data_IF_126846654056
#
_entry.id   IF_126846654056
#
_cell.length_a   1.000
_cell.length_b   1.000
_cell.length_c   1.000
_cell.angle_alpha   90.00
_cell.angle_beta   90.00
_cell.angle_gamma   90.00
#
_symmetry.space_group_name_H-M   'P 1'
#
loop_
_entity.id
_entity.type
_entity.pdbx_description
1 polymer ?
#
# COMPACT_ATOMS: atom_id res chain seq x y z
N UNK A 1 -24.02 14.58 -11.58
CA UNK A 1 -23.51 13.49 -12.34
C UNK A 1 -24.07 12.39 -11.57
N UNK A 2 -23.88 11.18 -12.32
CA UNK A 2 -24.45 10.42 -11.52
C UNK A 2 -22.69 9.67 -10.75
N UNK A 3 -22.96 8.82 -9.76
CA UNK A 3 -21.79 8.18 -9.07
C UNK A 3 -21.44 7.14 -9.86
N UNK A 4 -19.98 6.49 -9.87
CA UNK A 4 -19.81 5.55 -10.92
C UNK A 4 -20.44 4.48 -10.17
N UNK A 5 -20.69 3.08 -11.16
CA UNK A 5 -21.66 2.48 -10.79
C UNK A 5 -20.44 1.40 -10.05
N UNK A 6 -20.53 0.74 -8.33
CA UNK A 6 -20.40 -0.09 -8.03
C UNK A 6 -19.70 -1.21 -8.87
N UNK A 7 -17.82 -1.56 -8.63
CA UNK A 7 -17.68 -2.40 -10.19
C UNK A 7 -17.01 -1.77 -11.00
N UNK A 8 -17.09 -0.75 -11.75
CA UNK A 8 -16.58 -0.21 -12.61
C UNK A 8 -14.72 -0.45 -12.36
N UNK A 9 -14.46 -0.36 -14.04
CA UNK A 9 -13.39 -0.17 -14.11
C UNK A 9 -12.81 1.29 -13.37
N UNK A 10 -11.75 1.10 -12.40
CA UNK A 10 -11.85 2.54 -11.84
C UNK A 10 -12.03 2.85 -10.65
N UNK A 11 -13.03 2.23 -10.50
CA UNK A 11 -14.13 3.00 -9.29
C UNK A 11 -13.36 2.42 -8.14
N UNK A 12 -12.73 3.08 -7.23
CA UNK A 12 -12.10 3.20 -5.78
C UNK A 12 -12.97 1.96 -4.58
N UNK A 13 -12.28 1.13 -4.64
CA UNK A 13 -13.27 0.26 -3.48
C UNK A 13 -12.99 0.86 -2.47
N UNK A 14 -14.55 1.10 -1.73
CA UNK A 14 -15.00 1.33 -0.64
C UNK A 14 -14.12 1.22 0.60
N UNK A 15 -13.73 2.35 1.20
CA UNK A 15 -12.59 2.65 2.67
C UNK A 15 -12.34 1.28 3.12
N UNK A 16 -13.79 0.59 3.39
CA UNK A 16 -14.26 -0.64 4.58
C UNK A 16 -13.83 -2.23 3.67
N UNK A 17 -13.11 -1.77 2.83
CA UNK A 17 -12.46 -2.96 1.90
C UNK A 17 -11.32 -3.12 2.09
N UNK A 18 -10.35 -1.64 2.60
CA UNK A 18 -9.03 -1.92 2.63
C UNK A 18 -8.89 -1.80 3.32
N UNK A 19 -7.47 -2.69 3.65
CA UNK A 19 -6.92 -2.67 5.36
C UNK A 19 -5.94 -1.12 4.92
N UNK A 20 -6.02 -0.84 6.62
CA UNK A 20 -5.26 0.22 7.00
C UNK A 20 -3.61 0.62 6.26
N UNK A 21 -3.15 -0.22 6.05
CA UNK A 21 -1.25 -0.14 5.24
C UNK A 21 -1.72 0.48 3.79
N UNK A 22 -2.88 -0.16 2.95
CA UNK A 22 -3.37 -0.06 1.67
C UNK A 22 -4.24 1.68 1.71
N UNK A 23 -4.80 1.87 2.84
CA UNK A 23 -5.61 3.49 2.75
C UNK A 23 -3.99 4.12 2.83
N UNK A 24 -2.97 4.31 3.67
CA UNK A 24 -2.63 4.91 3.81
C UNK A 24 -1.80 5.34 2.63
N UNK A 25 -0.94 3.82 1.81
CA UNK A 25 -0.01 4.00 0.70
C UNK A 25 -1.29 4.95 -0.55
N UNK A 26 -2.50 4.41 -0.47
CA UNK A 26 -2.87 5.12 -1.73
C UNK A 26 -3.00 6.63 -1.53
N UNK A 27 -3.03 7.05 -0.30
CA UNK A 27 -3.33 8.57 0.31
C UNK A 27 -1.80 9.53 -0.23
N UNK A 28 -0.62 8.82 0.68
CA UNK A 28 0.91 8.97 0.16
C UNK A 28 1.19 9.05 -1.40
N UNK A 29 0.48 8.12 -2.05
CA UNK A 29 0.40 8.26 -3.70
C UNK A 29 0.18 9.13 -4.42
N UNK A 30 -1.23 9.41 -3.85
CA UNK A 30 -2.02 10.81 -4.28
C UNK A 30 -1.29 11.96 -4.26
N UNK A 31 -0.88 12.57 -2.70
CA UNK A 31 0.08 13.46 -2.46
C UNK A 31 0.89 13.47 -3.29
N UNK A 32 2.06 12.47 -3.42
CA UNK A 32 3.47 12.85 -4.15
C UNK A 32 2.90 13.16 -5.30
N UNK A 33 1.88 12.58 -6.10
CA UNK A 33 1.45 12.67 -7.57
C UNK A 33 1.09 14.08 -7.56
N UNK A 34 -0.31 14.70 -7.03
CA UNK A 34 -0.29 15.95 -7.10
C UNK A 34 0.69 16.89 -6.80
N UNK A 35 1.88 16.22 -5.54
CA UNK A 35 3.17 17.37 -5.37
C UNK A 35 4.00 17.67 -6.87
N UNK A 36 4.48 16.45 -7.65
CA UNK A 36 4.69 16.09 -8.43
C UNK A 36 3.91 16.82 -10.22
N UNK A 37 2.70 17.65 -10.23
CA UNK A 37 2.40 17.91 -11.14
C UNK A 37 1.60 16.86 -11.75
N UNK A 38 1.32 15.65 -11.42
CA UNK A 38 1.11 14.49 -11.82
C UNK A 38 -0.79 14.26 -12.15
N UNK A 39 -1.34 15.03 -12.97
CA UNK A 39 -2.69 14.89 -13.11
C UNK A 39 -3.07 13.22 -12.75
N UNK A 40 -3.84 12.50 -12.87
CA UNK A 40 -4.64 11.43 -13.16
C UNK A 40 -5.18 11.11 -14.66
N UNK A 41 -5.20 10.26 -15.39
CA UNK A 41 -6.11 10.12 -16.22
C UNK A 41 -7.50 10.09 -16.04
N UNK A 42 -8.48 10.52 -16.33
CA UNK A 42 -10.30 10.24 -15.92
C UNK A 42 -10.23 8.74 -15.91
N UNK A 43 -11.21 7.90 -15.42
CA UNK A 43 -11.30 6.60 -14.71
C UNK A 43 -11.57 5.89 -16.53
N UNK A 44 -12.19 6.69 -17.17
CA UNK A 44 -12.51 6.07 -18.58
C UNK A 44 -11.27 6.53 -19.57
N UNK A 45 -10.27 7.31 -19.27
CA UNK A 45 -9.48 7.85 -20.68
C UNK A 45 -8.26 6.89 -20.61
N UNK A 46 -8.08 5.84 -21.42
CA UNK A 46 -7.25 5.07 -21.55
C UNK A 46 -5.81 5.61 -22.64
N UNK A 47 -6.14 7.18 -22.81
CA UNK A 47 -4.96 7.54 -23.63
C UNK A 47 -3.87 8.12 -23.06
N UNK A 48 -3.92 8.02 -21.40
CA UNK A 48 -2.65 8.46 -20.95
C UNK A 48 -2.92 10.18 -20.86
N UNK A 49 -3.75 10.88 -20.01
CA UNK A 49 -3.83 12.34 -19.54
C UNK A 49 -2.59 12.56 -19.05
N UNK A 50 -1.95 13.99 -19.79
CA UNK A 50 -0.91 14.75 -19.52
C UNK A 50 0.44 14.23 -19.73
N UNK A 51 0.35 13.42 -20.83
CA UNK A 51 1.79 13.04 -21.19
C UNK A 51 2.42 11.79 -20.70
N UNK A 52 1.99 11.27 -20.22
CA UNK A 52 2.21 10.30 -19.05
C UNK A 52 1.83 9.00 -19.97
N UNK A 53 2.57 7.94 -20.69
CA UNK A 53 2.50 7.25 -21.19
C UNK A 53 2.35 5.60 -19.56
N UNK A 54 1.21 5.63 -19.87
CA UNK A 54 0.94 4.06 -18.95
C UNK A 54 2.06 2.69 -19.16
N UNK A 55 1.75 2.71 -20.27
CA UNK A 55 2.83 1.09 -20.67
C UNK A 55 4.73 1.74 -20.19
N UNK A 56 4.60 2.73 -19.98
CA UNK A 56 6.21 3.26 -19.32
C UNK A 56 6.07 4.19 -17.62
N UNK A 57 4.97 3.94 -16.90
CA UNK A 57 4.73 3.69 -15.54
C UNK A 57 4.60 2.83 -14.61
N UNK A 58 5.85 2.86 -13.78
CA UNK A 58 5.93 1.43 -12.88
C UNK A 58 5.37 2.11 -11.41
N UNK A 59 4.91 1.06 -10.99
CA UNK A 59 4.70 1.00 -9.10
C UNK A 59 5.57 0.16 -8.27
N UNK A 60 6.66 0.77 -7.41
CA UNK A 60 6.73 -0.55 -6.38
C UNK A 60 6.55 0.16 -5.11
N UNK A 61 5.64 -0.36 -4.86
CA UNK A 61 5.27 -0.01 -3.51
C UNK A 61 5.46 -1.16 -2.49
N UNK A 62 6.65 -1.33 -1.36
CA UNK A 62 6.43 -1.96 -0.39
C UNK A 62 5.51 -1.86 0.79
N UNK A 63 5.68 -3.17 1.72
CA UNK A 63 5.60 -3.00 3.01
C UNK A 63 6.24 -4.44 3.89
N UNK A 64 6.63 -4.06 5.46
CA UNK A 64 7.51 -5.38 5.83
C UNK A 64 6.25 -6.91 5.63
N UNK A 65 5.08 -6.57 6.37
CA UNK A 65 4.04 -7.03 6.74
C UNK A 65 2.71 -7.55 5.86
N UNK A 66 2.21 -6.92 5.41
CA UNK A 66 0.60 -6.12 4.70
C UNK A 66 0.12 -5.84 5.68
N UNK A 67 -1.45 -6.65 5.30
CA UNK A 67 -2.45 -6.06 6.12
C UNK A 67 -2.52 -7.08 7.33
N UNK A 68 -1.90 -6.79 8.21
CA UNK A 68 -1.78 -7.36 9.80
C UNK A 68 -3.34 -7.78 10.67
N UNK A 69 -3.82 -6.10 10.42
CA UNK A 69 -4.71 -5.90 11.15
C UNK A 69 -6.40 -6.35 10.50
N UNK A 70 -6.16 -6.37 9.64
CA UNK A 70 -6.87 -7.18 8.59
C UNK A 70 -6.84 -8.67 9.07
N UNK A 71 -5.83 -9.72 8.90
CA UNK A 71 -5.86 -10.64 9.45
C UNK A 71 -5.98 -10.99 10.79
N UNK A 72 -5.41 -10.00 12.03
CA UNK A 72 -5.88 -10.26 13.48
C UNK A 72 -7.59 -10.50 13.75
N UNK A 73 -8.19 -8.96 13.22
CA UNK A 73 -9.06 -8.87 12.98
C UNK A 73 -10.54 -9.93 12.61
N UNK A 74 -10.29 -10.66 11.55
CA UNK A 74 -11.06 -11.56 10.93
C UNK A 74 -10.89 -12.74 11.63
N UNK A 75 -9.14 -13.35 12.34
CA UNK A 75 -9.21 -14.30 13.47
C UNK A 75 -10.06 -14.22 14.23
N UNK A 76 -10.06 -12.92 15.02
CA UNK A 76 -11.32 -12.23 16.15
C UNK A 76 -12.38 -13.10 15.95
N UNK A 77 -13.09 -12.49 14.80
CA UNK A 77 -14.38 -12.20 13.88
C UNK A 77 -14.69 -14.43 13.96
N UNK A 78 -13.62 -14.95 13.54
CA UNK A 78 -13.32 -16.49 13.33
C UNK A 78 -13.89 -17.35 14.65
N UNK A 79 -13.05 -16.69 15.89
CA UNK A 79 -12.90 -17.20 17.04
C UNK A 79 -14.36 -17.19 18.05
N UNK A 80 -14.88 -15.67 17.77
CA UNK A 80 -16.09 -15.74 18.38
C UNK A 80 -17.58 -16.10 17.74
N UNK A 81 -17.43 -16.50 16.44
CA UNK A 81 -19.06 -16.08 15.44
C UNK A 81 -18.71 -17.21 14.36
N UNK A 82 -17.47 -18.15 14.57
CA UNK A 82 -17.02 -19.43 13.56
C UNK A 82 -16.73 -19.19 12.08
N UNK A 83 -16.09 -19.43 11.14
CA UNK A 83 -15.48 -19.49 10.05
C UNK A 83 -16.26 -19.16 8.56
N UNK A 84 -17.62 -19.32 8.92
CA UNK A 84 -18.63 -18.61 7.80
C UNK A 84 -18.94 -17.17 8.10
N UNK A 85 -18.32 -16.59 9.09
CA UNK A 85 -18.98 -15.29 9.58
C UNK A 85 -17.30 -14.53 9.15
N UNK A 86 -16.48 -15.14 8.84
CA UNK A 86 -14.98 -14.26 8.09
C UNK A 86 -15.45 -13.70 6.90
N UNK A 87 -14.89 -12.68 6.67
CA UNK A 87 -14.94 -11.77 5.39
C UNK A 87 -14.49 -12.32 3.76
N UNK A 88 -15.07 -12.72 2.89
CA UNK A 88 -14.49 -13.04 1.60
C UNK A 88 -12.92 -11.83 1.44
N UNK A 89 -13.28 -10.78 1.65
CA UNK A 89 -12.15 -10.04 1.55
C UNK A 89 -11.09 -10.00 2.27
N UNK A 90 -11.15 -11.06 3.20
CA UNK A 90 -9.90 -10.91 4.28
C UNK A 90 -8.39 -11.17 3.55
N UNK A 91 -8.13 -12.14 2.39
CA UNK A 91 -7.06 -12.58 1.27
C UNK A 91 -6.82 -11.14 0.45
N UNK A 92 -8.05 -10.50 -0.01
CA UNK A 92 -7.38 -9.36 -0.83
C UNK A 92 -6.57 -7.93 -0.12
N UNK A 93 -7.46 -8.39 1.38
CA UNK A 93 -7.07 -7.08 2.22
C UNK A 93 -5.74 -7.50 2.99
N UNK A 94 -5.07 -9.09 3.46
CA UNK A 94 -4.30 -9.00 3.68
C UNK A 94 -2.80 -9.03 3.19
N UNK A 95 -3.02 -9.63 1.65
CA UNK A 95 -1.94 -9.33 1.08
C UNK A 95 -0.60 -8.37 0.94
N UNK A 96 0.39 -8.71 0.82
CA UNK A 96 1.30 -7.59 1.32
C UNK A 96 1.86 -6.77 -0.30
N UNK A 97 1.27 -7.07 -1.07
CA UNK A 97 0.73 -6.57 -2.79
C UNK A 97 0.01 -5.84 -3.18
N UNK A 98 -0.46 -5.70 -1.95
CA UNK A 98 -2.31 -4.72 -2.09
C UNK A 98 -2.06 -3.44 -2.10
N UNK A 99 -1.58 -3.06 -1.24
CA UNK A 99 -1.15 -1.33 -1.77
C UNK A 99 -0.36 -0.85 -2.96
N UNK A 100 0.88 -1.75 -3.54
CA UNK A 100 1.23 -1.34 -4.86
C UNK A 100 -0.07 -1.62 -6.23
N UNK A 101 -0.37 -2.94 -5.62
CA UNK A 101 -1.77 -3.28 -6.65
C UNK A 101 -2.79 -1.92 -6.74
N UNK A 102 -3.22 -1.22 -5.87
CA UNK A 102 -4.00 -0.38 -5.70
C UNK A 102 -3.32 1.16 -5.88
N UNK A 103 -2.47 1.28 -6.15
CA UNK A 103 -1.65 2.31 -6.58
C UNK A 103 -1.54 2.21 -7.67
N UNK A 104 -0.78 0.89 -8.60
CA UNK A 104 -0.88 0.59 -10.11
C UNK A 104 -2.61 0.78 -10.44
N UNK A 105 -3.51 0.28 -10.02
CA UNK A 105 -4.68 0.62 -10.87
C UNK A 105 -4.97 1.98 -10.95
N UNK A 106 -4.50 2.61 -9.34
CA UNK A 106 -5.17 4.85 -9.21
C UNK A 106 -4.31 5.29 -10.14
N UNK A 107 -3.19 4.69 -11.11
CA UNK A 107 -2.34 5.35 -11.63
C UNK A 107 -2.19 5.14 -12.95
N UNK A 108 -2.87 3.72 -13.05
CA UNK A 108 -3.03 3.16 -14.62
C UNK A 108 -1.72 2.21 -14.81
N UNK A 109 -0.98 2.20 -14.26
CA UNK A 109 0.77 1.83 -14.24
C UNK A 109 0.41 0.35 -14.98
N UNK A 110 1.08 0.20 -16.61
CA UNK A 110 1.33 -0.77 -17.46
C UNK A 110 2.67 -1.61 -17.36
N UNK A 111 3.66 -0.44 -17.23
CA UNK A 111 4.88 -1.46 -16.99
C UNK A 111 5.69 -2.30 -15.82
N UNK A 112 4.73 -2.45 -14.95
CA UNK A 112 4.57 -3.22 -14.03
C UNK A 112 4.57 -2.92 -12.59
N UNK A 113 3.74 -3.68 -11.66
CA UNK A 113 3.39 -3.44 -10.03
C UNK A 113 4.22 -4.20 -9.32
N UNK A 114 5.16 -3.50 -8.33
CA UNK A 114 6.59 -5.32 -7.56
C UNK A 114 6.19 -3.99 -5.81
N UNK A 115 6.28 -5.33 -5.58
CA UNK A 115 6.46 -5.24 -3.88
C UNK A 115 7.62 -6.29 -3.47
N UNK A 116 9.08 -5.18 -3.43
CA UNK A 116 9.64 -6.07 -2.11
C UNK A 116 9.38 -6.04 -1.14
N UNK A 117 10.09 -6.84 -0.33
CA UNK A 117 10.08 -7.46 0.75
C UNK A 117 11.10 -7.49 1.79
N UNK A 118 11.43 -6.24 2.36
CA UNK A 118 12.91 -6.61 3.27
C UNK A 118 12.77 -5.66 4.62
N UNK A 119 11.93 -6.63 5.07
CA UNK A 119 11.48 -6.22 6.73
C UNK A 119 11.43 -4.28 6.86
N UNK A 120 12.30 -3.81 7.83
CA UNK A 120 12.18 -2.10 7.75
C UNK A 120 12.95 -1.35 7.07
N UNK A 121 13.94 -2.20 5.94
CA UNK A 121 14.51 -1.68 4.68
C UNK A 121 13.42 -1.61 3.35
N UNK A 122 12.57 -2.08 3.34
CA UNK A 122 11.11 -2.31 2.13
C UNK A 122 11.07 -1.42 1.27
N UNK A 123 11.09 -0.15 1.83
CA UNK A 123 10.52 1.34 0.92
C UNK A 123 11.84 1.66 0.42
N UNK A 124 13.15 1.66 1.29
CA UNK A 124 14.78 1.66 0.17
C UNK A 124 15.00 0.98 -0.95
N UNK A 125 14.32 -0.40 -0.81
CA UNK A 125 14.28 -1.41 -1.73
C UNK A 125 13.40 -1.00 -2.78
N UNK A 126 12.35 -0.89 -2.61
CA UNK A 126 11.57 -0.34 -3.49
C UNK A 126 11.64 0.82 -4.16
N UNK A 127 12.64 2.12 -3.65
CA UNK A 127 12.95 3.30 -4.31
C UNK A 127 14.12 2.56 -5.41
N UNK A 128 15.36 1.40 -4.85
CA UNK A 128 16.22 0.95 -5.65
C UNK A 128 15.41 0.14 -6.91
N UNK A 129 14.81 -0.53 -6.64
CA UNK A 129 13.85 -1.18 -7.98
C UNK A 129 13.60 -0.31 -8.73
N UNK A 130 12.90 0.90 -8.34
CA UNK A 130 12.58 1.51 -9.48
C UNK A 130 13.20 2.78 -9.62
N UNK A 131 14.04 2.99 -9.78
CA UNK A 131 15.10 3.18 -10.54
C UNK A 131 16.27 2.56 -11.50
N UNK A 132 16.12 1.22 -10.99
CA UNK A 132 16.65 0.26 -11.76
C UNK A 132 15.39 -0.05 -12.75
N UNK A 133 14.45 0.24 -12.99
CA UNK A 133 13.41 -0.21 -14.08
C UNK A 133 13.37 1.17 -15.03
N UNK A 134 13.53 2.32 -14.73
CA UNK A 134 14.31 3.67 -15.13
C UNK A 134 15.63 3.49 -15.87
N UNK A 135 16.45 3.16 -15.38
CA UNK A 135 18.00 2.83 -15.45
C UNK A 135 17.89 1.84 -16.81
N UNK A 136 17.18 0.95 -16.76
CA UNK A 136 17.09 -0.47 -17.62
C UNK A 136 16.12 -0.17 -19.08
N UNK A 137 15.67 1.11 -18.83
CA UNK A 137 14.92 1.61 -20.12
C UNK A 137 13.13 0.89 -19.91
N UNK A 138 12.80 0.17 -18.90
CA UNK A 138 11.96 -0.04 -18.92
C UNK A 138 10.51 0.46 -18.09
N UNK A 139 11.07 1.52 -17.72
CA UNK A 139 9.77 2.99 -17.64
C UNK A 139 10.58 4.38 -17.57
N UNK A 140 9.96 4.80 -17.66
CA UNK A 140 10.30 6.21 -17.54
C UNK A 140 9.80 7.56 -16.13
N UNK A 141 9.33 6.49 -15.85
CA UNK A 141 8.57 7.17 -14.74
C UNK A 141 8.21 5.94 -13.59
N UNK A 142 8.52 6.29 -12.20
CA UNK A 142 8.32 5.28 -10.94
C UNK A 142 7.43 5.70 -9.90
N UNK A 143 6.75 5.13 -9.55
CA UNK A 143 5.80 5.83 -8.33
C UNK A 143 6.37 4.92 -7.18
N UNK A 144 7.39 5.30 -5.96
CA UNK A 144 7.77 4.51 -5.25
C UNK A 144 7.90 4.69 -3.75
N UNK A 145 8.04 3.54 -2.87
CA UNK A 145 7.77 3.92 -1.78
C UNK A 145 7.19 3.02 -0.88
N UNK A 146 6.77 2.89 0.33
CA UNK A 146 5.97 2.04 1.20
C UNK A 146 5.37 2.37 2.13
N UNK A 147 4.72 1.23 3.13
CA UNK A 147 3.49 1.94 3.61
C UNK A 147 3.55 0.76 4.97
N UNK A 148 3.20 0.92 5.97
CA UNK A 148 2.90 0.22 7.14
C UNK A 148 1.87 0.21 7.95
N UNK A 149 1.02 -0.78 8.39
CA UNK A 149 0.24 -0.55 9.60
C UNK A 149 -0.30 -1.60 10.61
N UNK A 150 0.70 -1.73 11.28
CA UNK A 150 0.91 -3.11 12.50
C UNK A 150 0.62 -2.66 13.81
N UNK A 151 0.35 -1.20 13.90
CA UNK A 151 0.01 -0.60 15.24
C UNK A 151 -0.88 -1.56 15.80
N UNK A 152 -0.24 -2.72 16.77
CA UNK A 152 -1.64 -3.71 17.66
C UNK A 152 -0.60 -3.90 18.84
N UNK A 153 -1.70 -4.56 19.47
CA UNK A 153 -1.16 -5.11 21.03
C UNK A 153 -0.07 -6.25 20.63
N UNK A 154 -0.34 -6.97 19.41
CA UNK A 154 0.48 -8.26 19.22
C UNK A 154 1.64 -8.20 18.70
N UNK A 155 1.79 -7.30 17.35
CA UNK A 155 3.54 -7.18 17.10
C UNK A 155 4.13 -6.51 18.33
N UNK A 156 3.49 -5.10 19.05
CA UNK A 156 3.92 -4.41 19.81
C UNK A 156 4.69 -5.32 20.84
N UNK A 157 4.27 -6.37 21.40
CA UNK A 157 4.66 -7.18 22.65
C UNK A 157 5.45 -8.05 22.06
N UNK A 158 5.56 -8.31 20.53
CA UNK A 158 6.66 -9.64 19.90
C UNK A 158 7.80 -8.45 19.80
N UNK A 159 7.41 -7.22 19.51
CA UNK A 159 8.72 -6.37 19.87
C UNK A 159 9.94 -6.06 20.56
N UNK A 160 7.95 -5.91 22.15
CA UNK A 160 9.16 -5.82 23.49
C UNK A 160 10.05 -6.73 23.68
N UNK A 161 9.09 -7.97 23.45
CA UNK A 161 9.84 -9.33 23.80
C UNK A 161 11.00 -9.62 23.28
N UNK A 162 11.70 -9.05 22.03
CA UNK A 162 13.10 -9.06 21.28
C UNK A 162 13.71 -7.21 21.64
N UNK A 163 13.10 -7.47 22.86
CA UNK A 163 13.70 -6.05 23.31
C UNK A 163 14.39 -4.46 22.39
N UNK A 164 13.17 -4.54 21.30
CA UNK A 164 13.55 -3.71 20.26
C UNK A 164 12.71 -2.09 20.14
N UNK A 165 12.46 -2.46 21.58
CA UNK A 165 11.32 -1.41 21.61
C UNK A 165 12.19 -0.24 22.96
N UNK A 166 12.31 0.85 23.11
CA UNK A 166 12.37 1.80 23.95
C UNK A 166 11.61 1.98 25.40
N UNK A 167 11.98 2.17 26.11
CA UNK A 167 10.93 1.92 27.67
C UNK A 167 11.08 3.34 27.90
N UNK A 168 11.84 4.20 27.22
CA UNK A 168 11.50 5.69 28.01
C UNK A 168 10.24 6.19 27.52
N UNK A 169 9.33 5.95 28.86
CA UNK A 169 7.90 6.30 28.56
C UNK A 169 7.96 7.29 29.18
N UNK A 170 8.40 7.94 29.90
CA UNK A 170 8.28 9.45 30.67
C UNK A 170 9.09 10.60 29.57
N UNK A 171 9.20 10.57 28.43
CA UNK A 171 9.87 11.02 27.30
C UNK A 171 9.75 10.31 26.30
N UNK A 172 8.40 10.33 25.75
CA UNK A 172 8.44 9.91 24.52
C UNK A 172 9.14 10.71 23.00
N UNK A 173 9.34 11.77 22.73
CA UNK A 173 9.73 12.87 22.25
C UNK A 173 11.49 12.51 21.85
N UNK A 174 11.80 11.65 23.37
CA UNK A 174 13.11 11.40 22.97
C UNK A 174 13.68 10.13 23.12
N UNK A 175 12.73 9.12 22.58
CA UNK A 175 12.42 7.38 22.74
C UNK A 175 13.44 7.07 22.05
N UNK A 176 13.53 7.32 20.85
CA UNK A 176 14.53 6.96 20.21
C UNK A 176 16.02 7.35 20.24
N UNK A 177 16.34 8.33 21.09
CA UNK A 177 18.44 8.95 21.47
C UNK A 177 18.23 8.22 22.66
#
# INVERSE_FOLDING_TARGET
ARPPRPGAPGARPPARRLDRARQLALRAAQHARADAGLELPEPDDDSGSNGIDPERLVVCCATGIGGLHSLLGQWDIQKDKGFKRASPFTVPMLMANAPAANIGLMVHAKAGVHTPVSACASSSEAISLGLDQIRLGRADIAVVGGAEAIIHPLPVAAFAQMKALSTRNDDPEHASR
#
